data_IF_690317246120
#
_entry.id   IF_690317246120
#
_cell.length_a   1.000
_cell.length_b   1.000
_cell.length_c   1.000
_cell.angle_alpha   90.00
_cell.angle_beta   90.00
_cell.angle_gamma   90.00
#
_symmetry.space_group_name_H-M   'P 1'
#
loop_
_entity.id
_entity.type
_entity.pdbx_description
1 polymer ?
#
# COMPACT_ATOMS: atom_id res chain seq x y z
N UNK A 1 8.33 2.14 20.61
CA UNK A 1 6.79 3.01 19.66
C UNK A 1 6.92 4.28 20.23
N UNK A 2 7.97 5.63 20.12
CA UNK A 2 7.13 6.91 20.37
C UNK A 2 7.54 7.61 18.49
N UNK A 3 6.77 6.71 18.21
CA UNK A 3 6.58 7.51 16.44
C UNK A 3 5.07 8.57 16.57
N UNK A 4 5.27 9.65 16.38
CA UNK A 4 4.34 10.84 15.78
C UNK A 4 2.89 10.96 16.51
N UNK A 5 2.80 10.95 17.66
CA UNK A 5 2.20 11.58 18.55
C UNK A 5 1.29 12.62 17.90
N UNK A 6 0.48 12.54 17.29
CA UNK A 6 -0.38 13.65 16.69
C UNK A 6 -1.66 14.02 17.61
N UNK A 7 -1.80 15.24 17.91
CA UNK A 7 -2.46 16.29 18.58
C UNK A 7 -3.94 15.87 17.58
N UNK A 8 -4.77 15.31 18.24
CA UNK A 8 -6.33 15.63 18.12
C UNK A 8 -7.20 16.57 18.69
N UNK A 9 -7.90 17.54 18.09
CA UNK A 9 -8.97 18.27 18.50
C UNK A 9 -10.13 17.86 17.73
N UNK A 10 -11.53 18.11 18.31
CA UNK A 10 -12.62 17.44 17.86
C UNK A 10 -13.43 18.50 16.53
N UNK A 11 -12.77 19.96 16.43
CA UNK A 11 -13.15 20.52 15.40
C UNK A 11 -12.80 20.24 13.93
N UNK A 12 -11.39 19.37 14.44
CA UNK A 12 -10.80 18.93 13.29
C UNK A 12 -11.67 17.73 12.68
N UNK A 13 -11.79 17.01 13.53
CA UNK A 13 -12.87 15.82 13.03
C UNK A 13 -14.02 16.40 12.17
N UNK A 14 -14.70 16.94 13.14
CA UNK A 14 -16.49 17.49 12.71
C UNK A 14 -15.94 18.09 11.46
N UNK A 15 -15.24 18.68 11.29
CA UNK A 15 -14.74 19.65 10.05
C UNK A 15 -14.85 18.21 8.65
N UNK A 16 -13.81 17.51 8.72
CA UNK A 16 -13.26 16.65 7.81
C UNK A 16 -14.76 15.56 7.89
N UNK A 17 -15.34 15.46 8.75
CA UNK A 17 -17.09 14.36 8.49
C UNK A 17 -17.57 15.15 7.95
N UNK A 18 -17.71 16.73 7.78
CA UNK A 18 -18.68 17.27 6.79
C UNK A 18 -18.08 17.02 5.42
N UNK A 19 -17.11 17.56 5.31
CA UNK A 19 -16.75 17.12 4.06
C UNK A 19 -16.34 15.83 3.32
N UNK A 20 -16.34 14.68 3.98
CA UNK A 20 -16.28 13.77 3.58
C UNK A 20 -17.56 12.88 3.09
N UNK A 21 -18.87 13.90 3.86
CA UNK A 21 -20.25 13.42 3.33
C UNK A 21 -20.55 14.33 2.61
N UNK A 22 -19.84 15.08 2.19
CA UNK A 22 -20.24 16.65 1.06
C UNK A 22 -18.99 15.56 -0.18
N UNK A 23 -18.10 14.74 -0.09
CA UNK A 23 -17.91 14.28 -1.00
C UNK A 23 -18.35 12.78 -1.61
N UNK A 24 -18.86 12.26 -0.57
CA UNK A 24 -19.92 10.98 -0.66
C UNK A 24 -21.41 11.50 -1.54
N UNK A 25 -21.87 12.46 -1.05
CA UNK A 25 -23.13 12.82 -1.96
C UNK A 25 -22.52 13.13 -3.09
N UNK A 26 -21.51 13.13 -3.73
CA UNK A 26 -21.45 13.40 -5.27
C UNK A 26 -21.41 11.90 -6.15
N UNK A 27 -20.98 11.45 -5.55
CA UNK A 27 -20.52 9.44 -5.80
C UNK A 27 -21.85 9.06 -6.00
N UNK A 28 -22.66 9.34 -5.02
CA UNK A 28 -24.06 8.77 -4.67
C UNK A 28 -24.73 9.24 -5.92
N UNK A 29 -24.85 10.68 -6.53
CA UNK A 29 -25.10 11.25 -7.80
C UNK A 29 -23.96 11.37 -9.16
N UNK A 30 -23.26 10.47 -8.73
CA UNK A 30 -22.23 9.99 -10.28
C UNK A 30 -21.78 10.80 -10.89
N UNK A 31 -21.09 11.90 -9.93
CA UNK A 31 -21.16 13.20 -10.20
C UNK A 31 -18.93 13.29 -9.63
N UNK A 32 -18.81 11.99 -10.53
CA UNK A 32 -17.20 12.08 -10.02
C UNK A 32 -16.49 12.87 -10.93
N UNK A 33 -16.76 13.68 -11.53
CA UNK A 33 -15.76 14.65 -12.25
C UNK A 33 -15.95 16.07 -11.18
N UNK A 34 -16.55 16.00 -10.38
CA UNK A 34 -16.69 16.90 -9.66
C UNK A 34 -16.24 16.55 -8.16
N UNK A 35 -15.85 15.56 -7.57
CA UNK A 35 -15.02 15.08 -7.07
C UNK A 35 -13.74 15.67 -6.15
N UNK A 36 -12.68 16.19 -5.34
CA UNK A 36 -11.85 17.12 -4.89
C UNK A 36 -11.10 16.33 -3.70
N UNK A 37 -9.84 16.65 -3.83
CA UNK A 37 -9.02 16.03 -2.63
C UNK A 37 -8.82 17.68 -2.21
N UNK A 38 -9.47 17.87 -0.43
CA UNK A 38 -9.54 19.00 0.28
C UNK A 38 -8.56 18.28 1.23
N UNK A 39 -7.47 19.59 1.27
CA UNK A 39 -6.55 19.65 2.37
C UNK A 39 -6.87 20.96 3.71
N UNK A 40 -6.94 20.56 4.65
CA UNK A 40 -7.39 21.82 5.86
C UNK A 40 -5.68 22.16 6.30
N UNK A 41 -5.87 23.57 6.11
CA UNK A 41 -4.33 24.12 6.45
C UNK A 41 -5.03 25.01 7.93
N UNK A 42 -3.93 25.01 9.08
CA UNK A 42 -3.85 26.07 10.29
C UNK A 42 -4.40 27.09 9.79
N UNK A 43 -3.20 27.71 8.78
CA UNK A 43 -3.56 29.49 8.50
C UNK A 43 -3.68 29.28 6.93
N UNK A 44 -4.52 30.35 6.73
CA UNK A 44 -4.80 30.80 5.30
C UNK A 44 -3.13 30.63 4.42
N UNK A 45 -3.41 30.16 2.91
CA UNK A 45 -2.67 29.85 2.56
C UNK A 45 -2.24 31.50 1.59
N UNK A 46 -0.93 31.65 0.46
CA UNK A 46 -1.31 32.79 -0.01
C UNK A 46 -1.85 33.61 -0.64
N UNK A 47 -2.82 32.80 -1.20
CA UNK A 47 -4.07 32.87 -1.61
C UNK A 47 -5.60 33.17 -0.97
N UNK A 48 -5.18 33.18 0.50
CA UNK A 48 -6.52 33.36 1.42
C UNK A 48 -7.47 32.28 1.55
N UNK A 49 -6.85 31.06 1.12
CA UNK A 49 -7.41 29.58 1.51
C UNK A 49 -7.44 29.00 2.45
N UNK A 50 -7.97 28.39 3.28
CA UNK A 50 -8.05 27.64 4.20
C UNK A 50 -8.01 26.49 4.18
N UNK A 51 -8.98 26.00 3.05
CA UNK A 51 -9.41 24.44 2.36
C UNK A 51 -8.48 24.95 1.24
N UNK A 52 -7.48 24.05 0.98
CA UNK A 52 -6.69 23.61 -0.64
C UNK A 52 -7.34 22.53 -0.75
N UNK A 53 -8.09 23.08 -2.38
CA UNK A 53 -8.98 22.13 -3.40
C UNK A 53 -8.01 21.64 -4.13
N UNK A 54 -8.10 20.52 -4.37
CA UNK A 54 -7.05 19.83 -5.70
C UNK A 54 -8.26 18.98 -6.44
N UNK A 55 -7.45 18.84 -7.97
CA UNK A 55 -8.27 17.61 -8.40
C UNK A 55 -7.54 16.29 -8.30
N UNK A 56 -8.08 15.01 -8.18
CA UNK A 56 -7.61 13.74 -7.77
C UNK A 56 -7.03 13.32 -9.16
N UNK A 57 -6.09 13.02 -8.64
CA UNK A 57 -4.52 12.58 -9.66
C UNK A 57 -5.10 11.42 -10.58
N UNK A 58 -4.87 11.09 -11.88
CA UNK A 58 -4.93 9.68 -12.19
C UNK A 58 -4.00 8.62 -11.92
N UNK A 59 -4.71 7.50 -11.94
CA UNK A 59 -3.59 6.26 -11.49
C UNK A 59 -2.13 6.40 -11.84
N UNK A 60 -1.32 6.27 -11.01
CA UNK A 60 0.41 6.31 -11.52
C UNK A 60 -0.02 4.75 -12.42
N UNK A 61 0.63 4.82 -13.73
CA UNK A 61 1.12 3.42 -13.94
C UNK A 61 2.00 2.65 -13.52
N UNK A 62 3.06 2.97 -12.43
CA UNK A 62 3.78 2.48 -11.94
C UNK A 62 3.45 1.82 -10.63
N UNK A 63 2.41 2.10 -10.15
CA UNK A 63 1.85 1.43 -8.58
C UNK A 63 1.73 0.34 -9.15
N UNK A 64 2.79 -0.74 -7.82
CA UNK A 64 2.45 -1.46 -7.49
C UNK A 64 1.23 -2.84 -7.13
N UNK A 65 0.42 -1.96 -6.64
CA UNK A 65 -0.66 -2.17 -6.31
C UNK A 65 -2.04 -2.14 -7.50
N UNK A 66 -2.24 -0.78 -7.84
CA UNK A 66 -3.47 -0.73 -9.04
C UNK A 66 -2.98 -0.66 -10.68
N UNK A 67 -1.92 -0.80 -10.33
CA UNK A 67 -1.41 -0.86 -11.64
C UNK A 67 -1.67 -2.43 -12.84
N UNK A 68 -1.54 -2.82 -14.18
CA UNK A 68 -1.67 -3.53 -14.70
C UNK A 68 -0.55 -4.45 -14.97
N UNK A 69 0.44 -4.18 -14.62
CA UNK A 69 1.60 -4.80 -14.43
C UNK A 69 1.69 -5.05 -12.88
N UNK A 70 1.38 -4.91 -11.96
CA UNK A 70 2.06 -4.81 -10.56
C UNK A 70 3.26 -6.15 -10.32
N UNK A 71 4.42 -5.45 -10.29
CA UNK A 71 5.47 -6.03 -10.40
C UNK A 71 6.46 -5.06 -9.27
N UNK A 72 7.30 -5.94 -8.71
CA UNK A 72 8.25 -5.15 -7.56
C UNK A 72 9.21 -6.57 -7.69
N UNK A 73 10.49 -5.15 -7.48
CA UNK A 73 12.02 -5.87 -7.81
C UNK A 73 12.65 -5.98 -6.23
N UNK A 74 12.41 -7.20 -5.86
CA UNK A 74 13.34 -6.98 -4.22
C UNK A 74 15.05 -7.53 -4.47
N UNK A 75 15.88 -6.57 -4.20
CA UNK A 75 17.05 -6.63 -3.99
C UNK A 75 17.06 -7.55 -2.71
N UNK A 76 17.67 -8.87 -2.50
CA UNK A 76 17.96 -9.10 -1.04
C UNK A 76 18.90 -10.20 -1.31
N UNK A 77 19.79 -10.57 0.02
CA UNK A 77 20.64 -11.73 -0.19
C UNK A 77 19.97 -13.11 0.23
N UNK A 78 19.99 -13.72 -0.69
CA UNK A 78 19.09 -14.99 -0.96
C UNK A 78 19.58 -16.02 -0.11
N UNK A 79 21.18 -16.39 0.35
CA UNK A 79 21.62 -17.37 1.12
C UNK A 79 21.15 -16.77 2.71
N UNK A 80 21.08 -15.46 3.07
CA UNK A 80 20.53 -15.36 4.26
C UNK A 80 19.02 -14.81 4.67
N UNK A 81 18.21 -14.92 3.73
CA UNK A 81 17.12 -14.35 3.60
C UNK A 81 16.05 -15.28 4.05
N UNK A 82 15.45 -15.43 5.49
CA UNK A 82 14.61 -16.96 5.54
C UNK A 82 13.25 -16.94 4.75
N UNK A 83 12.60 -17.81 4.41
CA UNK A 83 11.00 -17.75 4.23
C UNK A 83 10.26 -17.02 5.56
N UNK A 84 10.83 -17.53 6.19
CA UNK A 84 9.63 -16.68 7.60
C UNK A 84 10.31 -15.23 7.22
N UNK A 85 11.33 -14.58 7.33
CA UNK A 85 11.50 -13.13 6.80
C UNK A 85 11.11 -12.46 5.68
N UNK A 86 11.56 -13.39 5.08
CA UNK A 86 10.34 -12.66 3.72
C UNK A 86 8.92 -12.59 3.58
N UNK A 87 8.27 -13.26 4.39
CA UNK A 87 6.75 -13.78 4.70
C UNK A 87 6.29 -12.48 5.83
N UNK A 88 6.55 -12.59 7.00
CA UNK A 88 6.56 -11.76 7.82
C UNK A 88 6.83 -10.04 8.05
N UNK A 89 8.28 -9.81 7.59
CA UNK A 89 9.21 -8.34 7.29
C UNK A 89 8.66 -7.82 5.99
N UNK A 90 8.65 -8.66 4.92
CA UNK A 90 8.55 -7.83 3.52
C UNK A 90 7.04 -8.28 3.18
N UNK A 91 6.63 -9.48 2.91
CA UNK A 91 5.01 -9.26 2.43
C UNK A 91 4.14 -8.58 3.41
N UNK A 92 4.05 -9.28 4.70
CA UNK A 92 3.51 -8.53 5.45
C UNK A 92 3.13 -7.59 6.23
N UNK A 93 4.64 -7.46 6.71
CA UNK A 93 5.44 -5.77 6.62
C UNK A 93 5.77 -4.73 6.05
N UNK A 94 5.96 -4.83 5.13
CA UNK A 94 6.08 -3.91 4.00
C UNK A 94 4.91 -3.56 2.80
N UNK A 95 4.72 -5.32 2.16
CA UNK A 95 3.75 -4.76 1.14
C UNK A 95 2.20 -4.85 1.67
N UNK A 96 2.00 -5.27 3.19
CA UNK A 96 0.72 -5.45 3.74
C UNK A 96 -0.43 -6.51 3.17
N UNK A 97 0.52 -7.40 2.89
CA UNK A 97 -0.29 -8.85 2.32
C UNK A 97 -0.84 -9.44 3.52
N UNK A 98 -2.16 -9.25 3.65
CA UNK A 98 -2.71 -10.25 5.17
C UNK A 98 -2.40 -11.39 5.17
N UNK A 99 -2.87 -12.54 4.13
CA UNK A 99 -2.37 -14.04 4.08
C UNK A 99 -1.74 -13.80 2.69
N UNK A 100 -0.73 -14.44 2.47
CA UNK A 100 0.15 -14.58 1.37
C UNK A 100 0.11 -15.66 0.90
N UNK A 101 0.15 -16.09 -0.16
CA UNK A 101 0.50 -17.49 -0.75
C UNK A 101 1.50 -16.97 -2.24
N UNK A 102 2.51 -17.59 -1.64
CA UNK A 102 3.81 -17.82 -2.52
C UNK A 102 4.42 -18.73 -3.83
N UNK A 103 4.11 -18.77 -4.63
CA UNK A 103 5.08 -19.87 -6.10
C UNK A 103 5.98 -19.29 -6.59
N UNK A 104 6.93 -20.10 -6.60
CA UNK A 104 7.96 -19.63 -8.06
C UNK A 104 7.43 -19.85 -9.43
N UNK A 105 7.28 -19.20 -10.07
CA UNK A 105 6.71 -19.28 -11.15
C UNK A 105 7.31 -20.03 -12.30
N UNK A 106 9.04 -20.43 -12.14
CA UNK A 106 9.34 -21.45 -13.01
C UNK A 106 9.52 -22.37 -12.76
N UNK A 107 9.05 -22.83 -11.17
CA UNK A 107 9.19 -24.47 -10.85
C UNK A 107 7.74 -24.83 -10.75
N UNK A 108 6.89 -24.18 -10.67
CA UNK A 108 5.31 -24.02 -9.64
C UNK A 108 5.37 -24.65 -8.30
N UNK A 109 6.68 -24.32 -7.66
CA UNK A 109 6.63 -24.79 -6.15
C UNK A 109 6.22 -23.76 -5.11
N UNK A 110 5.58 -24.20 -4.25
CA UNK A 110 5.08 -23.30 -3.50
C UNK A 110 5.76 -23.32 -2.14
N UNK A 111 6.28 -21.69 -1.50
CA UNK A 111 6.89 -21.56 -0.64
C UNK A 111 6.26 -20.82 0.76
N UNK A 112 4.86 -20.20 0.65
CA UNK A 112 4.14 -19.77 1.61
C UNK A 112 3.21 -20.02 1.08
N UNK A 113 2.26 -20.93 2.13
CA UNK A 113 0.54 -20.75 1.95
C UNK A 113 0.43 -20.04 3.01
N UNK A 114 -1.29 -19.74 2.74
CA UNK A 114 -2.09 -18.79 3.68
C UNK A 114 -2.53 -20.10 4.92
N UNK A 115 -2.75 -21.45 4.85
CA UNK A 115 -2.78 -22.27 5.08
C UNK A 115 -2.22 -22.99 6.65
N UNK A 116 -2.87 -23.08 7.19
CA UNK A 116 -2.04 -23.70 8.56
C UNK A 116 -1.71 -25.36 8.54
N UNK A 117 -0.51 -25.46 8.05
CA UNK A 117 0.18 -26.84 8.23
C UNK A 117 0.39 -27.10 6.87
N UNK A 118 0.42 -26.55 5.81
CA UNK A 118 0.93 -26.91 4.56
C UNK A 118 2.66 -26.44 4.22
N UNK A 119 3.19 -25.68 4.58
CA UNK A 119 4.03 -24.87 4.49
C UNK A 119 4.76 -25.18 5.80
N UNK A 120 4.83 -26.16 6.77
CA UNK A 120 5.64 -26.49 7.92
C UNK A 120 6.71 -27.25 7.83
N UNK A 121 7.01 -27.90 6.40
CA UNK A 121 8.63 -28.41 6.49
C UNK A 121 8.96 -28.39 4.58
N UNK A 122 9.15 -27.11 4.53
CA UNK A 122 10.54 -27.08 3.66
C UNK A 122 11.41 -25.72 3.60
N UNK A 123 12.61 -26.23 3.99
CA UNK A 123 13.89 -25.43 3.45
C UNK A 123 14.05 -25.31 2.00
N UNK A 124 13.21 -24.25 1.92
CA UNK A 124 13.30 -23.65 0.34
C UNK A 124 14.34 -23.53 -0.06
N UNK A 125 15.69 -24.19 -0.54
CA UNK A 125 16.54 -23.26 -1.03
C UNK A 125 16.05 -22.55 -2.47
N UNK A 126 15.66 -21.12 -1.90
CA UNK A 126 15.52 -20.56 -2.76
C UNK A 126 17.05 -20.23 -4.07
N UNK A 127 17.03 -20.91 -4.96
CA UNK A 127 18.08 -20.92 -6.16
C UNK A 127 17.43 -19.87 -6.79
N UNK A 128 18.32 -18.61 -7.11
CA UNK A 128 17.61 -17.96 -8.05
C UNK A 128 18.75 -17.93 -9.46
N UNK A 129 18.49 -18.07 -10.21
CA UNK A 129 19.15 -17.67 -11.43
C UNK A 129 19.71 -16.65 -11.52
N UNK A 130 20.62 -16.24 -11.43
CA UNK A 130 21.65 -14.92 -11.12
C UNK A 130 21.90 -14.27 -12.96
N UNK A 131 20.33 -13.84 -13.79
CA UNK A 131 20.43 -12.97 -14.72
C UNK A 131 21.24 -11.68 -14.27
N UNK A 132 22.24 -11.42 -14.13
CA UNK A 132 23.25 -10.77 -14.12
C UNK A 132 22.90 -9.88 -15.42
N UNK A 133 22.23 -8.79 -15.79
CA UNK A 133 22.09 -7.76 -16.63
C UNK A 133 22.89 -6.51 -16.26
N UNK A 134 23.69 -5.82 -16.33
CA UNK A 134 24.62 -5.00 -16.71
C UNK A 134 23.98 -3.90 -16.70
#
# INVERSE_FOLDING_TARGET
MAGNIIPAIATTNATVAGLLVGEAIKVIFDERDKLRNIFIRPKPNPRGQIFAIEIPSKPNPNCYVCSEKREIRLKTNVKLTTVHSLENKFLKGTLHVIAPDVMIESSGSLIISSEEGETAVQYVKITFDSHEQS
#
